data_IF_908404710470
#
_entry.id   IF_908404710470
#
_cell.length_a   1.000
_cell.length_b   1.000
_cell.length_c   1.000
_cell.angle_alpha   90.00
_cell.angle_beta   90.00
_cell.angle_gamma   90.00
#
_symmetry.space_group_name_H-M   'P 1'
#
loop_
_entity.id
_entity.type
_entity.pdbx_description
1 polymer ?
#
# COMPACT_ATOMS: atom_id res chain seq x y z
N UNK A 1 -16.97 67.02 -41.83
CA UNK A 1 -16.95 66.87 -40.65
C UNK A 1 -18.32 65.96 -41.37
N UNK A 2 -18.51 64.35 -40.96
CA UNK A 2 -19.04 63.40 -41.35
C UNK A 2 -19.34 62.68 -40.59
N UNK A 3 -20.41 61.96 -40.26
CA UNK A 3 -20.98 61.36 -39.36
C UNK A 3 -20.56 59.70 -39.36
N UNK A 4 -20.29 59.58 -38.26
CA UNK A 4 -19.87 57.81 -37.58
C UNK A 4 -21.41 57.18 -37.81
N UNK A 5 -21.72 56.04 -38.18
CA UNK A 5 -23.08 55.28 -38.71
C UNK A 5 -22.48 53.67 -38.92
N UNK A 6 -22.72 53.01 -37.77
CA UNK A 6 -22.89 51.19 -37.84
C UNK A 6 -21.74 50.73 -38.08
N UNK A 7 -21.60 49.55 -37.47
CA UNK A 7 -22.34 48.28 -37.39
C UNK A 7 -22.34 47.42 -35.92
N UNK A 8 -23.47 46.90 -35.00
CA UNK A 8 -23.47 46.22 -34.20
C UNK A 8 -23.13 44.85 -34.99
N UNK A 9 -22.45 44.23 -34.44
CA UNK A 9 -21.94 42.94 -34.31
C UNK A 9 -22.79 41.73 -32.93
N UNK A 10 -23.76 41.59 -33.04
CA UNK A 10 -23.96 40.41 -31.93
C UNK A 10 -23.07 39.46 -32.09
N UNK A 11 -22.21 38.90 -31.56
CA UNK A 11 -21.71 37.75 -30.99
C UNK A 11 -22.05 37.42 -30.02
N UNK A 12 -22.92 36.08 -30.01
CA UNK A 12 -23.32 34.63 -29.16
C UNK A 12 -22.25 34.88 -27.77
N UNK A 13 -22.80 34.89 -27.01
CA UNK A 13 -22.28 34.52 -25.42
C UNK A 13 -22.35 33.13 -25.44
N UNK A 14 -21.31 32.87 -25.77
CA UNK A 14 -21.03 30.71 -25.35
C UNK A 14 -20.45 30.82 -24.20
N UNK A 15 -22.12 30.46 -23.13
CA UNK A 15 -21.36 30.06 -21.40
C UNK A 15 -20.59 29.18 -21.65
N UNK A 16 -19.68 28.90 -21.71
CA UNK A 16 -18.53 28.14 -21.16
C UNK A 16 -18.66 27.72 -19.50
N UNK A 17 -19.45 27.14 -19.60
CA UNK A 17 -19.91 26.34 -17.70
C UNK A 17 -18.42 26.18 -17.51
N UNK A 18 -17.46 26.69 -17.09
CA UNK A 18 -16.34 26.48 -16.52
C UNK A 18 -16.25 25.04 -15.19
N UNK A 19 -16.43 24.26 -15.67
CA UNK A 19 -16.56 22.79 -14.99
C UNK A 19 -15.54 22.80 -13.81
N UNK A 20 -14.95 24.07 -13.28
CA UNK A 20 -14.39 23.92 -12.08
C UNK A 20 -14.43 22.60 -11.37
N UNK A 21 -13.84 21.16 -11.73
CA UNK A 21 -14.41 19.92 -11.28
C UNK A 21 -13.18 20.62 -9.67
N UNK A 22 -13.95 20.70 -8.37
CA UNK A 22 -12.96 20.25 -7.60
C UNK A 22 -12.44 19.25 -7.37
N UNK A 23 -11.08 19.43 -7.18
CA UNK A 23 -10.07 18.60 -6.75
C UNK A 23 -10.42 18.47 -5.25
N UNK A 24 -11.60 17.73 -5.09
CA UNK A 24 -11.69 16.75 -4.03
C UNK A 24 -10.13 15.79 -3.23
N UNK A 25 -10.14 16.19 -2.28
CA UNK A 25 -8.56 15.81 -1.34
C UNK A 25 -9.06 14.28 -1.99
N UNK A 26 -7.69 13.59 -2.75
CA UNK A 26 -7.67 12.61 -3.26
C UNK A 26 -7.28 11.46 -1.96
N UNK A 27 -8.37 10.32 -1.65
CA UNK A 27 -8.00 9.61 -0.80
C UNK A 27 -6.57 8.85 -1.15
N UNK A 28 -5.75 9.18 0.46
CA UNK A 28 -4.62 8.55 0.26
C UNK A 28 -4.47 7.43 -0.13
N UNK A 29 -3.66 6.96 -1.32
CA UNK A 29 -3.67 5.87 -1.73
C UNK A 29 -4.71 4.28 -1.55
N UNK A 30 -5.60 4.17 -2.45
CA UNK A 30 -6.10 2.98 -2.23
C UNK A 30 -5.38 1.94 -2.47
N UNK A 31 -5.30 0.58 -1.30
CA UNK A 31 -4.54 -0.79 -1.05
C UNK A 31 -5.66 -1.07 -1.91
N UNK A 32 -5.42 -1.78 -2.86
CA UNK A 32 -6.50 -3.41 -3.51
C UNK A 32 -5.80 -4.75 -2.84
N UNK A 33 -6.53 -5.09 -1.92
CA UNK A 33 -6.28 -6.63 -1.50
C UNK A 33 -7.08 -7.70 -2.53
N UNK A 34 -5.84 -8.19 -3.36
CA UNK A 34 -6.79 -8.68 -4.24
C UNK A 34 -6.71 -10.28 -3.39
N UNK A 35 -7.48 -10.62 -2.46
CA UNK A 35 -7.37 -11.94 -1.94
C UNK A 35 -6.34 -12.45 -1.32
N UNK A 36 -6.37 -13.64 -0.15
CA UNK A 36 -5.45 -14.62 0.44
C UNK A 36 -4.88 -15.86 -0.29
N UNK A 37 -3.55 -16.30 -0.45
CA UNK A 37 -3.60 -17.68 -1.01
C UNK A 37 -2.10 -18.81 -0.33
N UNK A 38 -1.86 -19.41 -0.39
CA UNK A 38 -0.54 -20.21 -0.22
C UNK A 38 0.10 -19.80 -1.32
N UNK A 39 1.40 -19.91 -0.86
CA UNK A 39 2.53 -19.83 -1.60
C UNK A 39 3.23 -21.20 -1.80
N UNK A 40 3.43 -21.95 -3.39
CA UNK A 40 4.16 -22.87 -3.37
C UNK A 40 5.63 -23.29 -1.97
N UNK A 41 6.14 -22.16 -1.71
CA UNK A 41 6.90 -22.11 -0.36
C UNK A 41 6.48 -22.64 0.96
N UNK A 42 4.68 -22.51 1.09
CA UNK A 42 4.65 -22.92 2.48
C UNK A 42 3.77 -21.38 3.32
N UNK A 43 4.31 -20.13 2.49
CA UNK A 43 4.44 -19.08 3.47
C UNK A 43 2.56 -18.71 2.87
N UNK A 44 1.84 -17.96 4.26
CA UNK A 44 0.61 -17.56 3.38
C UNK A 44 0.97 -15.95 2.89
N UNK A 45 0.18 -15.81 1.62
CA UNK A 45 0.06 -14.61 0.87
C UNK A 45 -1.18 -13.65 0.43
N UNK A 46 -0.57 -12.53 1.17
CA UNK A 46 -1.24 -11.59 0.91
C UNK A 46 -1.20 -10.73 -0.61
N UNK A 47 -1.77 -10.91 -1.83
CA UNK A 47 -1.62 -9.83 -3.14
C UNK A 47 -2.36 -8.71 -2.73
N UNK A 48 -1.79 -7.71 -2.27
CA UNK A 48 -2.36 -6.47 -2.41
C UNK A 48 -1.55 -5.47 -3.27
N UNK A 49 -2.39 -5.04 -4.32
CA UNK A 49 -1.49 -3.71 -5.35
C UNK A 49 -2.00 -2.64 -4.43
N UNK A 50 -0.79 -1.76 -3.59
CA UNK A 50 -0.93 -0.55 -2.88
C UNK A 50 -0.17 0.38 -3.60
N UNK A 51 -0.23 1.78 -4.21
CA UNK A 51 -0.01 2.74 -4.58
C UNK A 51 -1.06 3.65 -5.86
N UNK A 52 -0.23 4.25 -6.55
CA UNK A 52 -1.43 5.24 -7.01
C UNK A 52 -2.27 4.45 -7.82
N UNK A 53 -3.32 4.99 -8.14
CA UNK A 53 -4.35 4.31 -8.92
C UNK A 53 -4.23 5.08 -10.36
N UNK A 54 -3.26 3.72 -11.58
CA UNK A 54 -3.87 4.13 -12.62
C UNK A 54 -4.78 3.91 -13.36
N UNK A 55 -6.12 4.68 -14.08
CA UNK A 55 -6.85 3.86 -15.10
C UNK A 55 -6.40 3.89 -16.19
N UNK A 56 -6.24 2.84 -16.82
CA UNK A 56 -5.78 2.84 -17.93
C UNK A 56 -6.88 2.13 -18.94
N UNK A 57 -6.84 2.44 -20.21
CA UNK A 57 -7.29 1.61 -21.10
C UNK A 57 -6.85 0.19 -22.06
N UNK A 58 -7.55 -1.06 -21.86
CA UNK A 58 -6.97 -1.63 -22.82
C UNK A 58 -7.25 -1.72 -24.31
N UNK A 59 -7.20 -2.14 -25.59
CA UNK A 59 -6.90 -2.62 -26.24
C UNK A 59 -7.96 -3.73 -26.40
N UNK A 60 -9.56 -3.34 -26.23
CA UNK A 60 -10.42 -4.45 -26.15
C UNK A 60 -11.67 -4.06 -25.68
N UNK A 61 -11.87 -2.83 -25.51
CA UNK A 61 -13.99 -2.22 -24.65
C UNK A 61 -13.14 -2.11 -23.39
N UNK A 62 -12.36 -2.93 -22.62
CA UNK A 62 -12.07 -3.07 -21.22
C UNK A 62 -11.67 -1.41 -20.51
N UNK A 63 -12.67 -0.68 -19.32
CA UNK A 63 -11.47 -0.15 -18.63
C UNK A 63 -10.55 -0.66 -17.34
N UNK A 64 -9.83 -0.59 -17.15
CA UNK A 64 -8.72 -1.15 -16.16
C UNK A 64 -8.22 -0.62 -15.15
N UNK A 65 -8.85 -0.46 -13.65
CA UNK A 65 -8.08 0.17 -12.68
C UNK A 65 -7.12 -0.40 -12.15
N UNK A 66 -5.98 -0.09 -12.55
CA UNK A 66 -4.57 -0.35 -11.88
C UNK A 66 -4.22 0.29 -10.76
N UNK A 67 -4.38 -0.29 -9.20
CA UNK A 67 -3.67 0.51 -8.24
C UNK A 67 -2.11 0.19 -8.77
N UNK A 68 -0.93 1.07 -7.91
CA UNK A 68 0.45 0.95 -7.81
C UNK A 68 1.25 1.45 -8.91
N UNK A 69 2.28 1.31 -8.76
CA UNK A 69 3.67 1.73 -10.09
C UNK A 69 2.92 1.25 -11.18
N UNK A 70 3.29 1.93 -12.67
CA UNK A 70 2.98 1.15 -13.57
C UNK A 70 4.31 -0.21 -13.61
N UNK A 71 5.58 -0.10 -13.11
CA UNK A 71 6.46 -0.33 -13.06
C UNK A 71 6.88 -1.33 -11.83
N UNK A 72 6.09 -1.71 -11.08
CA UNK A 72 6.08 -2.48 -9.46
C UNK A 72 4.58 -3.09 -8.68
N UNK A 73 4.87 -4.78 -8.25
CA UNK A 73 4.16 -4.76 -7.79
C UNK A 73 4.59 -5.87 -6.54
N UNK A 74 3.12 -5.53 -5.15
CA UNK A 74 3.90 -5.85 -4.00
C UNK A 74 3.08 -7.27 -3.60
N UNK A 75 3.67 -8.68 -3.38
CA UNK A 75 3.52 -9.53 -2.59
C UNK A 75 3.73 -9.53 -1.09
N UNK A 76 2.59 -9.64 0.13
CA UNK A 76 3.14 -9.79 1.35
C UNK A 76 3.17 -11.63 1.30
N UNK A 77 4.09 -11.72 1.87
CA UNK A 77 4.39 -12.95 2.31
C UNK A 77 3.99 -12.91 4.05
N UNK A 78 3.55 -13.89 4.68
CA UNK A 78 3.11 -13.80 6.14
C UNK A 78 3.73 -15.12 6.49
N UNK A 79 4.76 -15.34 7.29
CA UNK A 79 5.40 -16.90 7.97
C UNK A 79 3.72 -17.81 8.63
N UNK A 80 4.24 -19.09 8.51
CA UNK A 80 2.72 -19.61 8.85
C UNK A 80 2.85 -19.05 10.35
N UNK A 81 1.22 -18.96 10.67
CA UNK A 81 0.94 -19.12 12.10
C UNK A 81 1.62 -20.31 13.13
N UNK A 82 2.23 -19.73 13.66
CA UNK A 82 2.79 -20.50 15.36
C UNK A 82 1.91 -20.54 16.76
N UNK A 83 2.59 -20.71 17.74
CA UNK A 83 2.35 -20.96 18.98
C UNK A 83 1.69 -19.35 19.25
N UNK A 84 3.07 -18.41 18.75
CA UNK A 84 2.94 -17.02 19.05
C UNK A 84 1.55 -16.15 18.54
N UNK A 85 1.21 -16.55 17.98
CA UNK A 85 -0.54 -16.24 17.13
C UNK A 85 -1.57 -16.42 18.38
N UNK A 86 -1.87 -17.55 18.71
CA UNK A 86 -2.58 -17.76 19.70
C UNK A 86 -2.36 -17.28 21.14
N UNK A 87 -1.35 -17.57 21.37
CA UNK A 87 -0.92 -16.90 22.65
C UNK A 87 -0.91 -15.18 22.78
N UNK A 88 -0.65 -14.69 22.01
CA UNK A 88 -1.33 -13.43 21.34
C UNK A 88 -2.53 -13.23 21.69
N UNK A 89 -3.71 -13.68 21.02
CA UNK A 89 -5.10 -13.59 20.78
C UNK A 89 -5.41 -13.93 22.14
N UNK A 90 -5.02 -14.64 22.63
CA UNK A 90 -5.22 -15.14 24.19
C UNK A 90 -5.06 -14.51 25.47
N UNK A 91 -3.61 -13.24 25.00
CA UNK A 91 -3.40 -12.75 26.21
C UNK A 91 -3.81 -11.12 25.59
N UNK A 92 -4.75 -10.82 24.84
CA UNK A 92 -5.78 -9.32 24.39
C UNK A 92 -6.65 -9.53 25.64
N UNK A 93 -6.70 -8.29 26.06
CA UNK A 93 -7.79 -7.61 26.88
C UNK A 93 -8.98 -8.55 26.79
N UNK A 94 -10.13 -8.33 27.61
CA UNK A 94 -11.66 -9.35 26.94
C UNK A 94 -12.10 -8.90 26.22
N UNK A 95 -12.31 -7.29 26.35
CA UNK A 95 -13.32 -6.43 25.36
C UNK A 95 -12.39 -5.87 24.58
N UNK A 96 -10.93 -6.77 23.74
CA UNK A 96 -10.17 -6.52 23.04
C UNK A 96 -10.13 -7.70 22.48
N UNK A 97 -10.34 -8.93 22.77
CA UNK A 97 -10.81 -10.29 21.79
C UNK A 97 -11.98 -9.98 21.34
N UNK A 98 -11.72 -10.22 19.98
CA UNK A 98 -13.06 -10.55 19.10
C UNK A 98 -13.74 -11.87 19.61
N UNK A 99 -14.80 -12.25 19.16
CA UNK A 99 -15.87 -13.50 19.24
C UNK A 99 -15.34 -14.21 18.86
N UNK A 100 -15.45 -15.67 19.80
CA UNK A 100 -14.40 -16.64 19.04
C UNK A 100 -14.70 -17.36 17.80
N UNK A 101 -15.47 -17.18 17.09
CA UNK A 101 -15.95 -17.58 15.86
C UNK A 101 -15.08 -16.44 15.14
N UNK A 102 -14.26 -15.35 15.44
CA UNK A 102 -13.76 -14.52 14.49
C UNK A 102 -12.08 -14.30 15.24
N UNK A 103 -11.85 -15.28 15.73
CA UNK A 103 -10.65 -15.05 16.59
C UNK A 103 -8.99 -16.02 15.61
N UNK A 104 -9.67 -16.77 14.20
CA UNK A 104 -9.23 -17.38 13.47
C UNK A 104 -7.90 -16.44 12.51
N UNK A 105 -6.54 -17.21 11.96
CA UNK A 105 -5.68 -16.30 11.66
C UNK A 105 -6.72 -15.36 10.12
N UNK A 106 -6.94 -15.37 9.32
CA UNK A 106 -7.70 -15.05 8.15
C UNK A 106 -9.13 -13.85 8.55
N UNK A 107 -9.84 -14.20 9.95
CA UNK A 107 -10.60 -13.49 10.06
C UNK A 107 -10.38 -11.95 10.18
N UNK A 108 -11.22 -10.98 9.59
CA UNK A 108 -11.20 -9.47 9.67
C UNK A 108 -12.25 -9.06 10.81
N UNK A 109 -12.17 -9.18 11.72
CA UNK A 109 -13.11 -8.92 13.12
C UNK A 109 -13.67 -7.09 12.91
N UNK A 110 -12.65 -6.58 12.32
CA UNK A 110 -13.05 -5.00 12.46
C UNK A 110 -13.53 -4.79 11.05
N UNK A 111 -13.48 -5.40 9.93
CA UNK A 111 -13.89 -5.25 8.57
C UNK A 111 -13.24 -4.51 7.98
N UNK A 112 -11.99 -4.39 7.93
CA UNK A 112 -10.90 -3.20 7.46
C UNK A 112 -9.73 -4.17 5.93
N UNK A 113 -10.60 -5.68 6.30
CA UNK A 113 -9.38 -5.75 4.89
C UNK A 113 -8.16 -6.62 5.33
N UNK A 114 -7.68 -6.18 6.67
CA UNK A 114 -7.29 -6.68 7.31
C UNK A 114 -7.24 -7.65 8.04
N UNK A 115 -6.78 -9.02 8.13
CA UNK A 115 -6.69 -10.40 9.09
C UNK A 115 -5.69 -10.02 9.88
N UNK A 116 -6.59 -11.21 11.04
CA UNK A 116 -6.08 -11.13 12.39
C UNK A 116 -4.35 -11.48 12.52
N UNK A 117 -4.09 -12.29 11.38
CA UNK A 117 -2.53 -13.15 10.98
C UNK A 117 -1.73 -11.68 10.74
N UNK A 118 -2.34 -10.71 9.87
CA UNK A 118 -0.92 -9.58 9.75
C UNK A 118 -1.28 -8.27 10.78
N UNK A 119 -2.78 -8.24 11.20
CA UNK A 119 -2.40 -7.59 12.78
C UNK A 119 -1.75 -8.06 13.81
N UNK A 120 -1.12 -9.21 13.96
CA UNK A 120 -0.35 -10.09 14.73
C UNK A 120 0.92 -9.50 14.57
N UNK A 121 1.33 -10.00 13.21
CA UNK A 121 2.96 -9.46 13.05
C UNK A 121 2.92 -7.45 12.87
N UNK A 122 1.57 -6.76 12.85
CA UNK A 122 2.30 -5.36 13.34
C UNK A 122 2.15 -5.15 14.69
N UNK A 123 1.66 -5.82 15.29
CA UNK A 123 1.28 -5.31 17.02
C UNK A 123 -0.29 -4.65 16.85
N UNK A 124 -1.05 -4.81 16.03
CA UNK A 124 -1.96 -3.98 15.86
C UNK A 124 -3.32 -5.12 16.96
N UNK A 125 -4.28 -4.19 17.13
CA UNK A 125 -5.55 -4.77 18.33
C UNK A 125 -6.50 -5.32 16.61
N UNK A 126 -7.26 -6.22 16.80
CA UNK A 126 -8.14 -7.26 16.00
C UNK A 126 -9.49 -6.61 15.87
N UNK A 127 -9.99 -5.83 16.84
CA UNK A 127 -10.89 -5.00 16.99
C UNK A 127 -10.96 -3.91 16.02
N UNK A 128 -9.71 -3.10 16.39
CA UNK A 128 -9.24 -1.49 15.49
C UNK A 128 -9.51 -1.18 14.31
N UNK A 129 -9.50 -0.96 13.44
CA UNK A 129 -9.97 -0.45 11.77
C UNK A 129 -8.44 -0.27 11.73
N UNK A 130 -7.73 -1.02 10.61
CA UNK A 130 -6.16 -0.39 10.49
C UNK A 130 -5.71 -0.37 8.89
N UNK A 131 -6.74 -0.53 8.16
CA UNK A 131 -6.16 -0.61 6.86
C UNK A 131 -5.00 0.26 6.34
N UNK A 132 -4.69 1.28 6.63
CA UNK A 132 -3.55 1.69 6.69
C UNK A 132 -2.61 1.70 6.97
N UNK A 133 -2.22 0.76 8.08
CA UNK A 133 -1.25 -0.06 8.43
C UNK A 133 -0.56 -0.74 7.39
N UNK A 134 -1.44 -1.61 6.30
CA UNK A 134 -0.97 -2.01 5.21
C UNK A 134 0.32 -1.71 4.42
N UNK A 135 1.22 -2.80 4.04
CA UNK A 135 2.38 -1.58 3.45
C UNK A 135 1.81 -1.69 1.65
N UNK A 136 2.44 -0.39 1.75
CA UNK A 136 2.39 0.25 0.63
C UNK A 136 3.36 0.88 0.17
N UNK A 137 3.42 0.63 -1.28
CA UNK A 137 4.41 0.80 -2.66
C UNK A 137 4.67 2.39 -2.30
N UNK A 138 5.69 3.15 -2.33
CA UNK A 138 6.09 4.16 -2.60
C UNK A 138 7.35 4.65 -3.17
N UNK A 139 7.51 5.68 -3.38
CA UNK A 139 9.51 6.40 -4.03
C UNK A 139 9.52 7.22 -3.17
N UNK A 140 11.19 7.03 -3.44
CA UNK A 140 11.98 8.23 -2.33
C UNK A 140 13.14 7.96 -3.34
N UNK A 141 13.64 9.82 -2.92
CA UNK A 141 15.17 9.75 -3.54
C UNK A 141 16.39 9.44 -2.32
N UNK A 142 16.61 8.13 -3.33
CA UNK A 142 18.08 7.88 -2.35
C UNK A 142 19.29 7.86 -3.03
N UNK A 143 20.53 7.84 -2.28
CA UNK A 143 21.85 7.68 -2.61
C UNK A 143 22.33 6.24 -3.27
N UNK A 144 22.28 5.69 -4.48
CA UNK A 144 22.84 4.64 -4.80
C UNK A 144 23.63 4.85 -5.61
N UNK A 145 25.11 3.86 -4.91
CA UNK A 145 26.65 3.87 -5.79
C UNK A 145 26.50 5.94 -5.57
N UNK A 146 26.39 6.41 -5.27
CA UNK A 146 27.08 7.71 -5.03
C UNK A 146 26.11 8.79 -5.76
N UNK A 147 25.17 8.51 -6.69
CA UNK A 147 24.28 9.41 -7.15
C UNK A 147 22.66 9.05 -6.53
N UNK A 148 22.63 10.56 -6.54
CA UNK A 148 21.13 10.48 -6.08
C UNK A 148 20.12 9.93 -7.47
N UNK A 149 19.05 9.28 -6.71
CA UNK A 149 17.92 8.17 -7.55
C UNK A 149 16.63 8.09 -7.04
N UNK A 150 15.31 7.78 -7.72
CA UNK A 150 14.36 7.86 -7.09
C UNK A 150 14.33 5.99 -6.98
N UNK A 151 14.41 5.58 -5.99
CA UNK A 151 13.71 3.87 -5.62
C UNK A 151 12.59 3.52 -5.06
N UNK A 152 12.41 2.51 -5.20
CA UNK A 152 11.19 1.96 -4.73
C UNK A 152 11.26 1.93 -3.00
N UNK A 153 10.44 2.02 -2.66
CA UNK A 153 10.21 2.01 -0.74
C UNK A 153 9.04 1.31 -0.86
N UNK A 154 8.88 0.86 0.92
CA UNK A 154 7.86 0.32 1.20
C UNK A 154 7.33 1.24 2.60
N UNK A 155 6.43 1.77 2.58
CA UNK A 155 5.74 2.16 3.66
C UNK A 155 4.38 1.27 4.51
N UNK A 156 4.51 1.03 5.79
CA UNK A 156 3.75 0.68 6.55
C UNK A 156 3.56 1.09 8.44
N UNK A 157 2.69 0.91 9.02
CA UNK A 157 2.51 0.97 10.22
C UNK A 157 2.63 0.21 10.88
N UNK A 158 3.35 -0.04 12.14
CA UNK A 158 3.62 -0.89 13.20
C UNK A 158 3.16 -0.77 14.60
N UNK A 159 2.64 -1.05 15.53
CA UNK A 159 3.17 -0.88 17.34
C UNK A 159 5.01 -0.71 17.06
N UNK A 160 5.46 -0.03 17.86
CA UNK A 160 6.85 0.23 18.23
C UNK A 160 7.47 -0.87 18.93
N UNK A 161 6.47 -1.65 19.55
CA UNK A 161 7.26 -2.58 19.97
C UNK A 161 6.70 -4.45 19.58
N UNK A 162 6.53 -4.28 18.61
CA UNK A 162 6.41 -5.09 17.16
C UNK A 162 7.25 -5.57 16.96
N UNK A 163 7.52 -7.21 17.73
CA UNK A 163 8.30 -8.24 17.07
C UNK A 163 8.35 -9.07 15.87
N UNK A 164 8.59 -8.23 15.07
CA UNK A 164 8.64 -8.76 13.47
C UNK A 164 10.02 -8.66 12.95
N UNK A 165 10.77 -9.27 12.37
CA UNK A 165 11.59 -9.53 11.15
C UNK A 165 11.11 -9.32 9.41
N UNK A 166 11.80 -8.13 8.99
CA UNK A 166 11.41 -7.95 7.43
C UNK A 166 12.55 -8.74 6.54
N UNK A 167 12.04 -9.48 5.52
CA UNK A 167 13.05 -9.77 4.35
C UNK A 167 12.36 -9.64 3.00
N UNK A 168 13.22 -8.76 2.16
CA UNK A 168 12.55 -8.61 0.77
C UNK A 168 12.89 -8.77 -0.25
N UNK A 169 12.27 -9.82 -0.74
CA UNK A 169 12.82 -9.64 -2.44
C UNK A 169 12.10 -9.26 -3.42
N UNK A 170 12.96 -9.56 -5.07
CA UNK A 170 12.39 -9.02 -5.91
C UNK A 170 12.91 -9.98 -7.13
N UNK A 171 11.79 -9.65 -8.11
CA UNK A 171 11.96 -10.70 -9.45
C UNK A 171 11.65 -9.76 -10.55
N UNK A 172 11.93 -9.76 -11.99
CA UNK A 172 11.32 -9.02 -13.14
C UNK A 172 10.31 -10.19 -14.06
N UNK A 173 10.60 -11.50 -13.45
CA UNK A 173 10.03 -12.53 -14.17
C UNK A 173 8.88 -13.02 -13.88
N UNK A 174 8.85 -12.84 -12.48
CA UNK A 174 7.97 -13.47 -11.78
C UNK A 174 8.04 -15.31 -10.65
N UNK A 175 9.55 -15.51 -11.85
CA UNK A 175 9.44 -17.03 -11.36
C UNK A 175 10.81 -17.54 -10.43
N UNK A 176 11.76 -16.09 -10.56
CA UNK A 176 12.84 -16.10 -9.61
C UNK A 176 12.83 -14.55 -8.54
N UNK A 177 12.87 -14.91 -7.61
CA UNK A 177 13.11 -14.10 -6.57
C UNK A 177 14.60 -14.23 -5.68
N UNK A 178 14.65 -12.99 -6.08
CA UNK A 178 16.02 -12.73 -5.09
C UNK A 178 16.19 -11.50 -3.88
N UNK A 179 16.33 -12.31 -2.57
CA UNK A 179 16.62 -11.06 -1.85
C UNK A 179 17.15 -9.91 -2.01
N UNK A 180 16.92 -8.78 -1.66
CA UNK A 180 17.39 -7.14 -1.67
C UNK A 180 17.59 -6.49 -0.77
N UNK A 181 18.87 -5.86 -0.79
CA UNK A 181 19.02 -4.92 0.35
C UNK A 181 18.13 -3.89 0.60
N UNK A 182 17.98 -3.74 1.81
CA UNK A 182 17.03 -2.38 2.55
C UNK A 182 17.25 -1.89 3.57
N UNK A 183 17.42 -0.18 3.76
CA UNK A 183 17.64 0.31 5.00
C UNK A 183 15.96 0.41 5.65
N UNK A 184 15.85 0.62 6.95
CA UNK A 184 14.53 0.47 7.93
C UNK A 184 14.61 2.47 8.37
N UNK A 185 13.75 2.87 8.38
CA UNK A 185 13.66 4.41 8.42
C UNK A 185 12.50 4.17 9.65
N UNK A 186 12.91 5.08 10.62
CA UNK A 186 11.42 5.25 11.50
C UNK A 186 10.82 7.19 10.83
N UNK A 187 9.80 7.28 10.26
CA UNK A 187 8.95 8.50 9.44
C UNK A 187 8.26 8.63 10.92
N UNK A 188 8.89 10.19 10.68
CA UNK A 188 7.46 11.24 12.17
C UNK A 188 6.19 11.09 11.23
N UNK A 189 5.52 10.61 12.43
CA UNK A 189 4.12 10.63 11.88
C UNK A 189 3.55 10.77 12.98
N UNK A 190 2.96 12.56 13.23
CA UNK A 190 2.77 13.43 14.23
C UNK A 190 0.81 12.79 14.33
N UNK A 191 0.16 12.16 13.09
CA UNK A 191 -1.09 11.59 12.87
C UNK A 191 -1.69 10.21 13.40
N UNK A 192 0.04 9.42 13.89
CA UNK A 192 -0.48 8.18 14.21
C UNK A 192 -0.86 7.87 15.82
N UNK A 193 -1.84 7.33 16.36
CA UNK A 193 -1.98 6.53 17.74
C UNK A 193 -0.56 6.66 19.09
N UNK A 194 -0.53 6.97 19.99
CA UNK A 194 0.43 6.51 20.79
C UNK A 194 1.21 5.04 20.66
N UNK A 195 2.47 5.11 20.96
CA UNK A 195 2.84 3.71 20.54
C UNK A 195 2.99 2.96 19.41
N UNK A 196 2.47 3.88 18.09
CA UNK A 196 2.65 3.37 16.44
C UNK A 196 3.61 4.16 16.16
N UNK A 197 4.57 3.41 15.01
CA UNK A 197 5.55 3.82 14.45
C UNK A 197 5.35 3.83 13.22
N UNK A 198 5.49 4.71 12.00
CA UNK A 198 5.77 4.51 10.41
C UNK A 198 7.06 3.96 10.00
N UNK A 199 7.06 3.38 10.12
CA UNK A 199 8.23 2.28 8.87
C UNK A 199 8.42 2.89 7.67
N UNK A 200 9.51 2.68 7.25
CA UNK A 200 9.74 2.81 5.22
C UNK A 200 11.05 1.76 5.29
N UNK A 201 10.88 1.24 4.59
CA UNK A 201 11.73 0.44 3.76
C UNK A 201 12.43 0.44 2.87
N UNK A 202 13.57 1.02 2.46
CA UNK A 202 14.08 2.00 1.54
C UNK A 202 15.38 0.79 0.46
N UNK A 203 14.66 0.46 -0.64
CA UNK A 203 15.56 -0.22 -1.54
C UNK A 203 16.53 0.65 -2.32
N UNK A 204 17.89 -0.19 -2.57
CA UNK A 204 18.30 -0.02 -3.88
C UNK A 204 18.11 -0.24 -5.17
N UNK A 205 16.48 -0.85 -5.32
CA UNK A 205 15.67 -0.90 -6.30
C UNK A 205 15.61 0.35 -7.73
N UNK A 206 16.04 1.13 -8.49
CA UNK A 206 15.87 2.49 -9.36
C UNK A 206 14.43 1.91 -9.58
N UNK A 207 13.32 3.26 -9.56
CA UNK A 207 11.88 3.43 -10.80
C UNK A 207 12.85 3.29 -11.81
N UNK A 208 12.74 2.11 -12.65
CA UNK A 208 13.05 2.02 -14.05
C UNK A 208 11.60 2.24 -15.17
N UNK A 209 11.94 3.35 -16.17
CA UNK A 209 10.67 2.84 -17.20
C UNK A 209 10.53 1.80 -18.32
N UNK A 210 11.07 0.19 -17.60
CA UNK A 210 10.73 -0.66 -18.83
C UNK A 210 10.39 -1.76 -18.20
N UNK A 211 11.21 -2.05 -17.03
CA UNK A 211 11.09 -3.60 -16.51
C UNK A 211 10.00 -3.61 -15.70
N UNK A 212 9.58 -4.47 -15.08
CA UNK A 212 8.38 -4.89 -14.21
C UNK A 212 8.80 -5.48 -13.31
N UNK A 213 9.03 -4.57 -11.91
CA UNK A 213 9.73 -5.25 -10.70
C UNK A 213 8.54 -5.80 -9.94
N UNK A 214 8.72 -7.11 -9.61
CA UNK A 214 7.61 -8.05 -8.50
C UNK A 214 8.02 -8.17 -7.62
N UNK A 215 8.23 -7.29 -6.09
CA UNK A 215 8.35 -7.22 -4.54
C UNK A 215 7.31 -8.42 -4.16
N UNK A 216 8.74 -8.79 -3.08
CA UNK A 216 7.59 -9.70 -2.00
C UNK A 216 8.08 -9.27 -0.64
N UNK A 217 7.38 -8.51 0.22
CA UNK A 217 7.86 -8.48 1.45
C UNK A 217 7.43 -9.84 2.76
N UNK A 218 8.35 -10.33 3.20
CA UNK A 218 8.07 -11.31 4.14
C UNK A 218 7.74 -10.86 5.30
N UNK A 219 6.98 -11.32 6.22
CA UNK A 219 6.83 -11.19 7.58
C UNK A 219 7.12 -12.59 8.11
N UNK A 220 7.81 -12.43 9.41
CA UNK A 220 8.25 -12.94 10.14
C UNK A 220 8.43 -13.32 11.88
N UNK A 221 7.93 -13.71 12.97
CA UNK A 221 8.30 -13.17 13.94
C UNK A 221 9.93 -13.17 14.33
N UNK A 222 10.30 -12.24 15.51
CA UNK A 222 11.66 -11.93 16.02
C UNK A 222 11.69 -13.49 16.59
#
# INVERSE_FOLDING_TARGET
MTTLRKHCFAGVLGLAAAVAVALAEQPANPAFVAGAGTSAEGGLVLRSVVGPLHAGATAGSGRLVRGGFPAASLEIVLAPPGASFRQWMAALPPDQQPPPDQQGFFDEPAHDGVNNLMKHFLGLLPLVPSAHALPTLTTVDATVDGELREVLALELVRAADAEVAFTMEASTTLGVFQEVAFTTEVVADPSLPAGMERLRLVTELPVGDTDRTFIRLRLRPL
#
